data_IF_282500589487
#
_entry.id   IF_282500589487
#
_cell.length_a   1.000
_cell.length_b   1.000
_cell.length_c   1.000
_cell.angle_alpha   90.00
_cell.angle_beta   90.00
_cell.angle_gamma   90.00
#
_symmetry.space_group_name_H-M   'P 1'
#
loop_
_entity.id
_entity.type
_entity.pdbx_description
1 polymer ?
#
# COMPACT_ATOMS: atom_id res chain seq x y z
N UNK A 1 -6.35 -8.78 27.51
CA UNK A 1 -6.49 -7.76 26.83
C UNK A 1 -6.70 -6.65 27.24
N UNK A 2 -6.18 -4.99 27.53
CA UNK A 2 -7.05 -4.06 27.98
C UNK A 2 -7.42 -3.63 26.74
N UNK A 3 -9.35 -3.42 27.30
CA UNK A 3 -10.29 -2.81 26.65
C UNK A 3 -10.05 -1.96 25.21
N UNK A 4 -9.12 -0.75 25.70
CA UNK A 4 -8.12 -0.02 24.42
C UNK A 4 -7.42 -0.76 23.65
N UNK A 5 -6.77 -1.78 23.95
CA UNK A 5 -5.82 -2.46 23.03
C UNK A 5 -7.28 -3.24 22.26
N UNK A 6 -7.98 -3.70 22.74
CA UNK A 6 -9.37 -4.59 22.06
C UNK A 6 -9.54 -3.59 20.86
N UNK A 7 -9.99 -2.30 21.79
CA UNK A 7 -10.75 -1.07 20.60
C UNK A 7 -10.14 -0.85 18.96
N UNK A 8 -8.63 -0.64 19.61
CA UNK A 8 -7.13 -0.38 18.56
C UNK A 8 -7.30 -1.75 17.94
N UNK A 9 -7.54 -2.61 18.03
CA UNK A 9 -7.01 -3.96 17.51
C UNK A 9 -8.51 -4.35 16.90
N UNK A 10 -9.69 -3.92 16.69
CA UNK A 10 -10.77 -4.12 16.00
C UNK A 10 -10.66 -3.28 14.77
N UNK A 11 -10.57 -1.66 14.93
CA UNK A 11 -10.28 -0.73 14.27
C UNK A 11 -9.15 -0.81 13.52
N UNK A 12 -7.93 -1.75 13.62
CA UNK A 12 -6.71 -1.76 12.77
C UNK A 12 -7.11 -2.99 11.79
N UNK A 13 -7.75 -3.93 12.34
CA UNK A 13 -8.01 -4.95 11.39
C UNK A 13 -8.87 -4.58 10.12
N UNK A 14 -10.06 -3.52 10.60
CA UNK A 14 -11.01 -3.29 9.28
C UNK A 14 -9.99 -2.16 8.45
N UNK A 15 -9.08 -1.16 8.67
CA UNK A 15 -8.45 -0.48 8.08
C UNK A 15 -7.15 -1.50 7.23
N UNK A 16 -6.73 -2.60 7.78
CA UNK A 16 -6.26 -3.62 6.98
C UNK A 16 -6.52 -4.22 6.11
N UNK A 17 -7.76 -4.46 5.73
CA UNK A 17 -8.79 -5.19 4.75
C UNK A 17 -9.05 -4.12 3.89
N UNK A 18 -9.46 -2.90 4.11
CA UNK A 18 -9.92 -1.81 3.00
C UNK A 18 -8.55 -1.64 2.71
N UNK A 19 -7.26 -1.52 3.65
CA UNK A 19 -6.15 -1.03 1.93
C UNK A 19 -6.22 -2.29 1.71
N UNK A 20 -6.19 -3.47 1.50
CA UNK A 20 -5.51 -4.36 0.36
C UNK A 20 -6.59 -4.22 -0.64
N UNK A 21 -7.86 -3.87 -0.63
CA UNK A 21 -8.70 -3.59 -1.32
C UNK A 21 -8.46 -2.82 -2.52
N UNK A 22 -7.89 -1.56 -2.06
CA UNK A 22 -7.25 -0.27 -2.27
C UNK A 22 -5.73 -0.39 -3.24
N UNK A 23 -5.15 -1.49 -2.94
CA UNK A 23 -4.12 -2.27 -3.29
C UNK A 23 -4.28 -2.64 -5.05
N UNK A 24 -5.49 -3.84 -4.46
CA UNK A 24 -5.86 -3.80 -5.64
C UNK A 24 -6.61 -3.21 -6.64
N UNK A 25 -6.98 -1.83 -6.40
CA UNK A 25 -7.54 -0.68 -7.43
C UNK A 25 -6.15 -0.18 -8.10
N UNK A 26 -5.26 -0.12 -6.99
CA UNK A 26 -4.14 0.78 -7.58
C UNK A 26 -3.23 -0.05 -8.68
N UNK A 27 -3.65 -1.46 -8.63
CA UNK A 27 -2.73 -2.20 -9.56
C UNK A 27 -3.57 -2.17 -11.46
N UNK A 28 -4.99 -1.42 -11.32
CA UNK A 28 -5.65 -1.00 -12.39
C UNK A 28 -5.59 -0.02 -12.98
N UNK A 29 -5.64 0.89 -11.92
CA UNK A 29 -5.95 2.31 -11.75
C UNK A 29 -4.92 3.09 -10.68
N UNK A 30 -3.05 2.89 -11.11
CA UNK A 30 -2.03 3.28 -10.62
C UNK A 30 -2.34 5.12 -10.52
N UNK A 31 -2.80 5.72 -11.21
CA UNK A 31 -2.52 7.24 -11.27
C UNK A 31 -3.88 7.73 -10.06
N UNK A 32 -4.44 6.73 -9.19
CA UNK A 32 -5.95 7.61 -8.50
C UNK A 32 -5.10 7.64 -7.27
N UNK A 33 -5.05 9.26 -7.45
CA UNK A 33 -4.96 9.91 -5.80
C UNK A 33 -5.21 9.73 -4.81
N UNK A 34 -6.83 9.94 -5.13
CA UNK A 34 -7.49 9.48 -4.18
C UNK A 34 -7.54 7.81 -3.41
N UNK A 35 -7.32 6.77 -4.12
CA UNK A 35 -6.90 5.70 -3.44
C UNK A 35 -5.53 5.87 -2.64
N UNK A 36 -4.30 5.83 -3.35
CA UNK A 36 -3.44 6.58 -2.80
C UNK A 36 -3.15 7.34 -1.55
N UNK A 37 -4.12 8.17 -1.41
CA UNK A 37 -4.14 8.98 -0.02
C UNK A 37 -4.91 8.04 0.58
N UNK A 38 -6.01 7.12 0.51
CA UNK A 38 -6.72 6.68 1.30
C UNK A 38 -6.00 5.60 2.00
N UNK A 39 -4.63 5.30 1.24
CA UNK A 39 -4.24 3.77 1.47
C UNK A 39 -3.13 4.62 2.65
N UNK A 40 -2.72 5.77 2.57
CA UNK A 40 -1.47 6.56 3.33
C UNK A 40 -2.53 6.95 4.45
N UNK A 41 -3.88 7.09 4.39
CA UNK A 41 -4.46 7.43 6.04
C UNK A 41 -4.37 6.42 6.56
N UNK A 42 -4.80 5.00 6.16
CA UNK A 42 -5.15 3.55 7.10
C UNK A 42 -3.84 3.18 8.08
N UNK A 43 -2.63 3.34 6.76
CA UNK A 43 -1.69 3.24 7.95
C UNK A 43 -1.15 4.68 8.61
N UNK A 44 -1.21 5.73 8.61
CA UNK A 44 -1.28 6.45 9.46
C UNK A 44 -1.79 6.55 10.99
N UNK A 45 -3.49 6.13 10.68
CA UNK A 45 -4.21 5.81 12.09
C UNK A 45 -3.70 4.48 12.64
N UNK A 46 -3.03 3.37 11.88
CA UNK A 46 -2.05 2.62 12.43
C UNK A 46 -1.33 2.55 13.20
N UNK A 47 -0.63 3.47 12.70
CA UNK A 47 0.82 3.67 12.99
C UNK A 47 0.21 4.28 14.68
N UNK A 48 -0.46 5.62 14.23
CA UNK A 48 -0.83 6.63 15.54
C UNK A 48 -1.28 5.19 16.25
N UNK A 49 -2.06 4.54 16.78
CA UNK A 49 -2.48 3.35 17.31
C UNK A 49 -1.87 2.65 18.22
N UNK A 50 -0.69 1.65 17.20
CA UNK A 50 0.15 1.33 17.26
C UNK A 50 1.52 1.87 18.46
N UNK A 51 1.73 2.94 17.99
CA UNK A 51 2.44 3.91 19.24
C UNK A 51 2.09 4.17 20.32
N UNK A 52 0.12 4.31 20.22
CA UNK A 52 -0.22 4.59 21.54
C UNK A 52 -0.19 3.19 22.52
N UNK A 53 -0.04 2.21 21.40
CA UNK A 53 -0.63 0.56 22.36
C UNK A 53 1.06 -0.07 22.52
N UNK A 54 2.45 0.96 22.10
CA UNK A 54 3.56 0.47 22.35
C UNK A 54 3.86 -0.80 21.87
N UNK A 55 3.43 -0.77 20.51
CA UNK A 55 3.36 -1.75 19.60
C UNK A 55 5.08 -1.49 18.25
N UNK A 56 6.25 -2.02 18.95
CA UNK A 56 7.08 -1.20 18.03
C UNK A 56 7.15 -1.84 16.16
N UNK A 57 6.90 -3.40 16.21
CA UNK A 57 6.68 -3.86 15.18
C UNK A 57 5.94 -3.22 14.29
N UNK A 58 4.83 -2.95 14.93
CA UNK A 58 3.84 -2.35 13.60
C UNK A 58 3.74 -1.11 13.44
N UNK A 59 4.29 0.05 14.36
CA UNK A 59 4.94 1.15 14.19
C UNK A 59 6.27 1.44 12.82
N UNK A 60 6.88 0.28 12.72
CA UNK A 60 7.70 0.45 11.97
C UNK A 60 7.45 -0.05 10.72
N UNK A 61 7.03 -0.87 10.43
CA UNK A 61 6.08 -1.40 9.40
C UNK A 61 5.06 0.29 8.46
N UNK A 62 4.05 0.44 9.69
CA UNK A 62 3.43 1.33 9.30
C UNK A 62 4.28 2.56 8.30
N UNK A 63 5.15 3.06 9.06
CA UNK A 63 5.96 4.31 9.09
C UNK A 63 6.49 3.67 7.65
N UNK A 64 7.15 2.80 7.46
CA UNK A 64 8.31 2.60 6.00
C UNK A 64 7.18 2.31 5.09
N UNK A 65 5.67 2.15 5.32
CA UNK A 65 4.82 1.94 4.19
C UNK A 65 4.26 3.30 4.19
N UNK A 66 4.41 4.59 4.91
CA UNK A 66 3.72 6.25 4.73
C UNK A 66 4.72 6.46 4.38
N UNK A 67 5.87 6.28 4.21
CA UNK A 67 6.97 6.75 3.26
C UNK A 67 6.97 6.57 2.11
N UNK A 68 6.69 4.78 1.61
CA UNK A 68 6.28 4.20 0.17
C UNK A 68 5.37 5.50 -0.43
N UNK A 69 3.77 5.35 -0.03
CA UNK A 69 2.67 6.02 -0.26
C UNK A 69 2.90 7.57 -0.45
N UNK A 70 3.57 8.18 0.90
CA UNK A 70 4.04 9.58 0.71
C UNK A 70 4.55 9.62 -0.72
N UNK A 71 5.88 8.89 -1.19
CA UNK A 71 6.88 8.67 -2.42
C UNK A 71 5.48 9.02 -3.52
N UNK A 72 4.72 8.18 -3.64
CA UNK A 72 3.89 7.35 -4.67
C UNK A 72 2.60 8.99 -4.59
N UNK A 73 2.09 9.34 -3.63
CA UNK A 73 1.02 10.15 -4.05
C UNK A 73 1.99 11.69 -4.43
N UNK A 74 3.01 12.04 -4.12
CA UNK A 74 3.40 12.93 -4.44
C UNK A 74 4.30 12.69 -5.77
N UNK A 75 4.40 11.49 -6.45
CA UNK A 75 5.01 11.48 -7.59
C UNK A 75 6.34 11.27 -7.89
N UNK A 76 6.78 11.60 -6.46
CA UNK A 76 8.36 11.40 -6.31
C UNK A 76 8.58 9.85 -6.77
N UNK A 77 8.08 9.07 -6.54
CA UNK A 77 8.12 7.49 -7.25
C UNK A 77 7.16 7.32 -8.40
N UNK A 78 6.96 6.30 -8.77
CA UNK A 78 6.04 5.80 -9.75
C UNK A 78 5.61 4.57 -8.86
N UNK A 79 3.70 4.20 -8.93
CA UNK A 79 3.26 3.22 -8.57
C UNK A 79 3.56 2.19 -9.69
N UNK A 80 4.46 0.82 -8.77
CA UNK A 80 5.02 -0.20 -9.53
C UNK A 80 4.26 -1.60 -9.28
N UNK A 81 4.37 -2.58 -9.97
CA UNK A 81 4.61 -3.84 -9.06
C UNK A 81 5.25 -4.16 -7.76
N UNK A 82 6.19 -3.34 -7.72
CA UNK A 82 7.13 -3.96 -6.32
C UNK A 82 6.19 -3.23 -5.31
N UNK A 83 6.07 -1.71 -5.52
CA UNK A 83 5.45 -0.96 -4.55
C UNK A 83 4.20 -1.61 -4.24
N UNK A 84 3.35 -2.04 -4.97
CA UNK A 84 1.95 -3.09 -4.70
C UNK A 84 2.73 -4.13 -4.03
N UNK A 85 3.18 -4.99 -4.39
CA UNK A 85 3.89 -6.18 -3.59
C UNK A 85 4.52 -5.93 -2.13
N UNK A 86 5.01 -4.72 -2.08
CA UNK A 86 5.61 -4.04 -0.68
C UNK A 86 4.38 -3.69 0.30
N UNK A 87 3.19 -3.25 0.16
CA UNK A 87 2.39 -3.03 0.21
C UNK A 87 1.45 -3.82 1.11
N UNK A 88 1.34 -4.85 0.41
CA UNK A 88 0.47 -6.13 0.24
C UNK A 88 1.17 -7.13 1.12
N UNK A 89 2.52 -6.66 1.31
CA UNK A 89 3.06 -7.52 2.49
C UNK A 89 3.22 -6.97 3.91
N UNK A 90 3.68 -5.42 3.93
CA UNK A 90 2.93 -5.06 4.72
C UNK A 90 1.74 -5.06 5.74
N UNK A 91 0.64 -4.74 4.57
CA UNK A 91 -0.51 -4.46 5.41
C UNK A 91 -0.62 -6.51 5.61
N UNK A 92 -0.29 -7.10 5.03
CA UNK A 92 -0.08 -9.00 5.88
C UNK A 92 0.19 -8.59 7.12
N UNK A 93 1.66 -8.18 6.96
CA UNK A 93 2.20 -8.43 8.45
C UNK A 93 1.45 -7.43 9.39
N UNK A 94 1.06 -6.27 9.22
CA UNK A 94 0.27 -5.92 10.13
C UNK A 94 -1.41 -6.67 10.74
N UNK A 95 -1.63 -7.43 9.51
CA UNK A 95 -2.96 -8.49 10.04
C UNK A 95 -2.76 -9.10 10.44
N UNK A 96 -1.51 -9.88 10.03
CA UNK A 96 -0.80 -11.38 11.37
C UNK A 96 -0.71 -10.62 12.90
N UNK A 97 -0.07 -9.58 12.83
CA UNK A 97 0.80 -9.30 14.31
C UNK A 97 -0.90 -8.81 15.02
N UNK A 98 -1.99 -8.15 14.49
CA UNK A 98 -3.13 -7.90 14.90
C UNK A 98 -3.84 -8.78 15.78
N UNK A 99 -4.05 -10.28 14.66
CA UNK A 99 -4.69 -11.12 14.68
C UNK A 99 -4.14 -12.17 15.73
N UNK A 100 -2.49 -11.98 16.07
CA UNK A 100 -1.57 -12.75 17.28
C UNK A 100 -2.35 -11.73 18.78
N UNK A 101 -2.63 -10.54 18.46
CA UNK A 101 -2.66 -9.92 19.74
C UNK A 101 -4.70 -10.05 20.21
N UNK A 102 -5.39 -10.03 18.84
CA UNK A 102 -6.75 -10.66 19.15
C UNK A 102 -6.84 -12.12 19.92
N UNK A 103 -6.04 -12.96 19.65
CA UNK A 103 -6.11 -14.10 20.00
C UNK A 103 -5.19 -14.10 21.45
N UNK A 104 -5.14 -13.38 22.08
CA UNK A 104 -4.31 -13.15 23.09
C UNK A 104 -3.10 -13.36 23.79
N UNK A 105 -2.48 -13.27 22.67
CA UNK A 105 -0.74 -13.08 22.79
C UNK A 105 -0.45 -11.92 23.07
N UNK A 106 0.31 -11.74 24.02
CA UNK A 106 1.10 -10.30 24.82
C UNK A 106 1.81 -9.45 23.92
N UNK A 107 1.53 -8.09 24.07
CA UNK A 107 2.74 -7.31 22.70
C UNK A 107 3.96 -7.62 22.61
N UNK A 108 4.63 -7.96 23.65
CA UNK A 108 5.80 -8.53 23.96
C UNK A 108 6.70 -9.54 23.00
N UNK A 109 5.38 -10.31 23.07
CA UNK A 109 5.83 -11.86 22.02
C UNK A 109 5.64 -11.74 20.43
N UNK A 110 5.31 -10.69 20.25
CA UNK A 110 5.29 -9.85 18.57
C UNK A 110 6.42 -9.89 18.47
N UNK A 111 6.27 -10.57 16.98
CA UNK A 111 7.63 -10.57 16.11
C UNK A 111 8.29 -9.18 15.63
N UNK A 112 9.02 -9.25 15.20
CA UNK A 112 9.39 -8.01 14.75
C UNK A 112 9.55 -8.02 12.93
N UNK A 113 9.60 -6.88 12.57
CA UNK A 113 9.57 -6.64 11.46
C UNK A 113 10.45 -7.56 10.34
N UNK A 114 9.96 -8.42 9.18
CA UNK A 114 10.90 -9.43 8.60
C UNK A 114 11.81 -8.69 8.24
N UNK A 115 13.11 -9.37 7.92
CA UNK A 115 14.26 -7.97 6.75
C UNK A 115 13.82 -7.75 5.71
N UNK A 116 12.99 -8.96 5.01
CA UNK A 116 12.57 -9.24 3.96
C UNK A 116 11.77 -7.52 3.23
N UNK A 117 10.95 -7.77 4.33
CA UNK A 117 9.82 -6.70 4.45
C UNK A 117 10.06 -5.25 3.87
N UNK A 118 11.24 -5.41 5.20
CA UNK A 118 12.01 -4.04 5.16
C UNK A 118 12.61 -3.80 3.92
N UNK A 119 13.40 -5.08 3.07
CA UNK A 119 14.25 -4.72 2.33
C UNK A 119 13.22 -4.26 1.15
N UNK A 120 12.13 -4.78 0.79
CA UNK A 120 11.41 -4.80 -0.19
C UNK A 120 10.89 -3.18 -0.44
N UNK A 121 10.34 -3.04 1.15
CA UNK A 121 9.86 -1.27 1.34
C UNK A 121 10.85 -0.32 1.23
N UNK A 122 11.53 -0.54 1.04
CA UNK A 122 13.23 0.62 0.88
C UNK A 122 13.51 0.45 -0.61
N UNK A 123 13.26 -0.85 -0.92
CA UNK A 123 13.44 -0.89 -2.62
C UNK A 123 12.52 0.07 -3.80
N UNK A 124 11.13 -0.51 -2.95
CA UNK A 124 10.06 0.60 -3.22
C UNK A 124 10.01 1.42 -3.11
N UNK A 125 10.65 2.42 -2.29
CA UNK A 125 10.55 3.85 -2.10
C UNK A 125 11.86 4.39 -2.73
N UNK A 126 12.51 3.64 -3.03
CA UNK A 126 13.75 3.92 -3.79
C UNK A 126 13.10 3.91 -5.52
N UNK A 127 12.44 3.81 -6.01
CA UNK A 127 11.99 3.53 -6.96
C UNK A 127 12.28 2.37 -7.91
N UNK A 128 12.99 1.55 -7.42
CA UNK A 128 13.47 0.33 -8.14
C UNK A 128 12.34 -0.15 -8.78
N UNK A 129 12.75 -0.81 -9.92
CA UNK A 129 11.55 -1.61 -10.41
C UNK A 129 11.82 -3.26 -10.41
N UNK A 130 11.20 -4.34 -9.77
CA UNK A 130 11.36 -5.70 -9.99
C UNK A 130 10.98 -5.98 -11.63
N UNK A 131 12.34 -6.78 -12.11
CA UNK A 131 11.95 -6.93 -13.39
C UNK A 131 10.89 -7.66 -14.02
N UNK A 132 10.69 -6.87 -15.34
CA UNK A 132 9.35 -6.11 -15.52
C UNK A 132 8.06 -7.29 -15.56
N UNK A 133 7.66 -7.93 -15.15
CA UNK A 133 6.08 -8.45 -15.55
C UNK A 133 5.55 -7.57 -16.60
N UNK A 134 6.03 -8.29 -17.63
CA UNK A 134 5.45 -8.07 -19.17
C UNK A 134 4.21 -6.53 -19.33
N UNK A 135 4.90 -5.31 -19.90
CA UNK A 135 4.05 -4.33 -20.22
C UNK A 135 2.56 -4.83 -20.78
N UNK A 136 1.85 -4.57 -20.50
CA UNK A 136 0.83 -4.30 -21.34
C UNK A 136 0.69 -3.73 -22.93
N UNK A 137 0.85 -3.53 -23.56
CA UNK A 137 1.23 -2.62 -24.66
C UNK A 137 0.24 -1.34 -24.54
N UNK A 138 0.67 -0.32 -25.30
CA UNK A 138 -0.24 0.88 -25.15
C UNK A 138 -1.30 1.15 -25.98
N UNK A 139 -2.18 0.98 -25.85
CA UNK A 139 -3.35 0.91 -26.68
C UNK A 139 -2.76 2.38 -27.81
N UNK A 140 -2.41 2.01 -29.10
CA UNK A 140 -2.45 3.04 -30.16
C UNK A 140 -3.20 4.12 -30.32
N UNK A 141 -3.13 5.15 -30.06
CA UNK A 141 -3.90 6.55 -30.30
C UNK A 141 -4.84 6.15 -31.57
N UNK A 142 -5.71 6.26 -32.01
CA UNK A 142 -7.03 7.05 -33.20
C UNK A 142 -6.18 8.15 -34.14
N UNK A 143 -5.43 7.67 -35.08
CA UNK A 143 -4.97 8.29 -36.03
C UNK A 143 -6.54 9.23 -36.58
N UNK A 144 -6.78 10.35 -36.60
CA UNK A 144 -7.41 11.35 -37.15
C UNK A 144 -7.42 11.57 -38.46
N UNK A 145 -8.67 10.90 -39.20
CA UNK A 145 -8.80 10.94 -40.73
C UNK A 145 -8.90 11.88 -41.01
N UNK A 146 -8.42 12.59 -41.94
CA UNK A 146 -8.81 13.88 -42.81
C UNK A 146 -9.88 13.98 -43.80
N UNK A 147 -10.55 15.37 -43.81
CA UNK A 147 -12.07 15.32 -44.09
C UNK A 147 -11.96 15.66 -46.02
N UNK A 148 -12.73 15.23 -46.03
CA UNK A 148 -13.33 14.81 -47.50
C UNK A 148 -13.14 16.06 -48.78
N UNK A 149 -12.71 15.93 -49.98
CA UNK A 149 -13.04 17.29 -51.03
C UNK A 149 -13.10 16.15 -52.00
N UNK A 150 -14.48 16.14 -52.86
CA UNK A 150 -14.86 16.16 -53.74
C UNK A 150 -14.60 17.34 -55.10
N UNK A 151 -14.49 16.74 -55.64
CA UNK A 151 -14.73 18.39 -57.24
C UNK A 151 -16.03 17.26 -58.01
N UNK A 152 -16.85 18.29 -58.54
CA UNK A 152 -17.78 17.81 -59.37
C UNK A 152 -17.90 17.87 -60.65
N UNK A 153 -18.37 17.61 -61.71
CA UNK A 153 -18.60 17.35 -62.85
C UNK A 153 -17.37 17.93 -63.73
#
# INVERSE_FOLDING_TARGET
MDDMLKEFVVEAMDLAVNVEEHLLRLERDPENKETLNAVFRSFHTIKGGAGFMNLPALVAACHLTENLFDALRTGAAPVTPLSIEAALMASGFVADQLSELNNGAPAESLGAMPADLEAILKDAIEGKTSAPAKAAPAAPAPTAAPVAATPAP
#
